data_IF_661727378185
#
_entry.id   IF_661727378185
#
_cell.length_a   1.000
_cell.length_b   1.000
_cell.length_c   1.000
_cell.angle_alpha   90.00
_cell.angle_beta   90.00
_cell.angle_gamma   90.00
#
_symmetry.space_group_name_H-M   'P 1'
#
loop_
_entity.id
_entity.type
_entity.pdbx_description
1 polymer ?
#
# COMPACT_ATOMS: atom_id res chain seq x y z
N UNK A 1 -6.27 -9.73 16.19
CA UNK A 1 -4.73 -9.83 15.73
C UNK A 1 -4.05 -8.98 16.05
N UNK A 2 -2.94 -9.21 17.04
CA UNK A 2 -1.80 -8.22 16.92
C UNK A 2 -1.00 -7.84 15.78
N UNK A 3 -0.99 -9.02 14.52
CA UNK A 3 -0.55 -9.05 12.98
C UNK A 3 -1.27 -9.47 12.01
N UNK A 4 -1.15 -9.14 11.07
CA UNK A 4 -1.52 -10.19 9.65
C UNK A 4 0.30 -10.46 8.89
N UNK A 5 0.18 -11.64 9.07
CA UNK A 5 0.93 -12.70 8.32
C UNK A 5 0.99 -12.93 6.80
N UNK A 6 1.90 -12.70 6.58
CA UNK A 6 2.40 -13.58 5.47
C UNK A 6 3.21 -14.39 5.34
N UNK A 7 3.81 -14.97 4.25
CA UNK A 7 4.91 -16.07 4.14
C UNK A 7 6.15 -15.36 4.82
N UNK A 8 7.00 -14.44 4.25
CA UNK A 8 8.25 -13.86 4.53
C UNK A 8 7.54 -12.36 5.24
N UNK A 9 6.52 -12.04 5.46
CA UNK A 9 6.39 -10.65 6.07
C UNK A 9 5.14 -10.72 7.12
N UNK A 10 5.09 -9.44 7.80
CA UNK A 10 3.98 -9.45 8.44
C UNK A 10 3.50 -8.02 8.96
N UNK A 11 2.05 -7.31 8.87
CA UNK A 11 1.66 -6.39 8.89
C UNK A 11 1.49 -5.77 10.28
N UNK A 12 1.61 -4.49 10.88
CA UNK A 12 1.65 -4.17 11.95
C UNK A 12 0.66 -2.95 12.30
N UNK A 13 0.42 -2.72 13.26
CA UNK A 13 -0.28 -1.20 13.46
C UNK A 13 0.80 0.08 13.32
N UNK A 14 0.47 1.18 12.51
CA UNK A 14 1.72 1.93 12.59
C UNK A 14 1.72 2.75 13.88
N UNK A 15 2.77 3.05 14.42
CA UNK A 15 3.42 3.55 15.46
C UNK A 15 4.02 5.08 15.70
N UNK A 16 3.66 6.14 16.40
CA UNK A 16 4.01 7.33 16.64
C UNK A 16 5.81 7.61 16.58
N UNK A 17 6.34 6.10 16.60
CA UNK A 17 8.11 5.97 16.51
C UNK A 17 8.07 5.63 14.85
N UNK A 18 6.95 5.03 14.38
CA UNK A 18 7.57 4.89 13.37
C UNK A 18 7.56 6.41 11.81
N UNK A 19 7.19 7.69 12.61
CA UNK A 19 7.23 8.83 12.13
C UNK A 19 8.39 9.44 11.24
N UNK A 20 9.73 9.25 11.95
CA UNK A 20 11.07 9.38 11.30
C UNK A 20 11.38 8.68 10.08
N UNK A 21 11.10 7.39 9.87
CA UNK A 21 10.90 6.15 9.32
C UNK A 21 9.97 6.54 7.13
N UNK A 22 9.18 6.83 8.17
CA UNK A 22 8.28 7.41 7.12
C UNK A 22 8.20 8.50 6.32
N UNK A 23 8.96 9.51 7.54
CA UNK A 23 9.35 10.59 6.57
C UNK A 23 10.77 10.54 5.82
N UNK A 24 11.78 9.70 5.55
CA UNK A 24 12.94 9.44 5.32
C UNK A 24 12.33 8.76 4.25
N UNK A 25 10.93 8.05 3.96
CA UNK A 25 10.52 7.31 2.59
C UNK A 25 9.99 8.42 1.69
N UNK A 26 8.76 9.32 2.36
CA UNK A 26 8.40 10.43 1.73
C UNK A 26 8.68 11.03 0.66
N UNK A 27 9.65 11.47 1.65
CA UNK A 27 10.90 12.77 1.08
C UNK A 27 12.41 12.03 0.34
N UNK A 28 11.90 10.55 -0.11
CA UNK A 28 12.79 9.60 -0.86
C UNK A 28 12.53 10.41 -2.47
N UNK A 29 12.91 11.01 -3.18
CA UNK A 29 12.55 11.14 -4.73
C UNK A 29 12.38 10.02 -5.72
N UNK A 30 13.20 8.97 -5.47
CA UNK A 30 12.81 7.88 -6.11
C UNK A 30 11.62 6.96 -5.78
N UNK A 31 11.12 6.54 -4.37
CA UNK A 31 10.11 6.55 -3.48
C UNK A 31 9.11 6.80 -3.79
N UNK A 32 8.91 8.04 -3.67
CA UNK A 32 7.65 9.39 -4.15
C UNK A 32 7.37 9.26 -5.74
N UNK A 33 7.78 8.97 -6.90
CA UNK A 33 8.14 9.20 -8.10
C UNK A 33 6.62 8.59 -8.41
N UNK A 34 6.07 7.18 -8.09
CA UNK A 34 4.62 6.71 -8.51
C UNK A 34 3.97 6.90 -7.17
N UNK A 35 3.90 8.13 -6.48
CA UNK A 35 2.45 8.33 -5.29
C UNK A 35 2.09 9.94 -5.59
N UNK A 36 1.17 10.01 -5.13
CA UNK A 36 0.50 11.44 -4.82
C UNK A 36 1.46 12.21 -3.78
N UNK A 37 2.33 12.38 -3.90
CA UNK A 37 3.30 13.49 -3.43
C UNK A 37 4.24 15.07 -4.00
N UNK A 38 4.01 15.90 -3.77
CA UNK A 38 4.03 16.89 -4.63
C UNK A 38 5.13 17.80 -3.82
N UNK A 39 5.23 17.80 -2.86
CA UNK A 39 6.09 18.85 -1.53
C UNK A 39 6.52 18.23 -0.72
N UNK A 40 7.78 18.32 0.01
CA UNK A 40 8.79 18.30 1.11
C UNK A 40 7.76 17.83 2.28
N UNK A 41 7.58 16.80 3.36
CA UNK A 41 6.93 16.34 4.13
C UNK A 41 8.14 17.01 5.32
N UNK A 42 7.36 17.88 6.23
CA UNK A 42 8.37 18.27 7.74
C UNK A 42 7.85 17.14 8.55
N UNK A 43 8.21 17.06 9.65
CA UNK A 43 7.80 16.44 11.63
C UNK A 43 6.12 17.00 11.41
N UNK A 44 5.95 17.73 11.58
CA UNK A 44 4.89 18.69 12.04
C UNK A 44 3.80 18.22 11.05
N UNK A 45 4.00 18.23 9.68
CA UNK A 45 2.64 18.29 8.84
C UNK A 45 2.49 16.24 8.56
N UNK A 46 3.98 15.40 9.07
CA UNK A 46 3.60 13.75 9.52
C UNK A 46 3.21 13.65 10.52
N UNK A 47 3.61 14.08 11.42
CA UNK A 47 2.45 14.18 12.81
C UNK A 47 0.88 14.65 12.97
N UNK A 48 0.52 15.96 12.06
CA UNK A 48 -0.46 15.83 11.93
C UNK A 48 -1.56 15.04 11.08
N UNK A 49 -0.19 14.42 9.81
CA UNK A 49 -1.09 13.08 9.17
C UNK A 49 -1.56 12.03 10.22
N UNK A 50 -0.43 11.68 10.79
CA UNK A 50 -0.82 10.65 12.00
C UNK A 50 -2.04 10.68 12.70
N UNK A 51 -1.91 11.77 13.85
CA UNK A 51 -3.38 12.12 14.36
C UNK A 51 -4.28 11.96 13.60
N UNK A 52 -4.51 12.30 12.55
CA UNK A 52 -5.85 12.65 11.40
C UNK A 52 -6.31 11.33 10.96
N UNK A 53 -4.68 10.28 10.94
CA UNK A 53 -5.34 8.99 10.67
C UNK A 53 -6.07 8.08 11.92
N UNK A 54 -5.88 8.45 12.87
CA UNK A 54 -6.34 7.68 14.15
C UNK A 54 -7.75 8.26 14.91
N UNK A 55 -8.06 9.02 13.55
CA UNK A 55 -9.62 9.78 13.79
C UNK A 55 -10.41 8.59 13.03
N UNK A 56 -10.07 7.89 11.96
CA UNK A 56 -10.80 7.17 10.98
C UNK A 56 -11.14 5.91 11.74
N UNK A 57 -11.72 5.16 11.42
CA UNK A 57 -12.44 3.85 11.48
C UNK A 57 -10.57 2.69 11.56
N UNK A 58 -10.57 1.79 12.34
CA UNK A 58 -9.47 1.54 12.64
C UNK A 58 -8.48 0.08 11.55
N UNK A 59 -9.61 0.11 10.97
CA UNK A 59 -9.24 -0.63 9.03
C UNK A 59 -8.46 -0.21 8.40
N UNK A 60 -8.86 1.16 8.39
CA UNK A 60 -8.69 2.15 7.61
C UNK A 60 -6.96 2.54 8.14
N UNK A 61 -6.69 2.40 9.21
CA UNK A 61 -5.32 2.64 9.52
C UNK A 61 -4.31 2.45 8.99
N UNK A 62 -3.29 2.70 8.90
CA UNK A 62 -2.13 2.30 8.34
C UNK A 62 -1.35 1.21 8.96
N UNK A 63 -0.95 0.48 7.88
CA UNK A 63 0.04 -1.14 8.60
C UNK A 63 1.19 -0.64 7.75
N UNK A 64 2.03 -1.18 8.75
CA UNK A 64 3.42 -1.16 8.22
C UNK A 64 3.86 -2.56 8.33
N UNK A 65 4.68 -2.88 6.70
CA UNK A 65 5.43 -3.49 6.30
C UNK A 65 6.88 -4.01 6.90
N UNK A 66 6.17 -5.10 7.37
CA UNK A 66 7.73 -5.64 8.67
C UNK A 66 8.13 -7.22 7.57
N UNK A 67 9.69 -7.41 7.32
CA UNK A 67 10.12 -8.58 6.47
C UNK A 67 11.13 -8.84 7.93
N UNK A 68 11.23 -10.31 7.42
CA UNK A 68 12.46 -11.23 8.56
C UNK A 68 13.34 -11.19 7.86
N UNK A 69 14.60 -10.48 8.20
CA UNK A 69 16.02 -10.94 7.51
C UNK A 69 16.33 -12.18 7.75
N UNK A 70 16.86 -13.14 6.56
CA UNK A 70 17.41 -14.09 6.85
C UNK A 70 18.84 -14.24 7.35
N UNK A 71 18.90 -13.12 8.17
CA UNK A 71 20.02 -12.98 9.07
C UNK A 71 20.15 -13.13 11.09
N UNK A 72 20.85 -13.48 11.33
CA UNK A 72 21.00 -14.44 12.38
C UNK A 72 20.39 -13.01 13.75
N UNK A 73 19.76 -11.95 13.61
CA UNK A 73 19.40 -10.96 14.01
C UNK A 73 17.56 -11.37 14.29
N UNK A 74 17.17 -11.74 15.31
CA UNK A 74 15.34 -12.42 15.08
C UNK A 74 14.73 -10.77 15.22
N UNK A 75 15.23 -9.71 14.64
CA UNK A 75 14.35 -8.55 14.48
C UNK A 75 13.51 -8.38 13.04
N UNK A 76 12.23 -7.98 13.09
CA UNK A 76 12.34 -7.55 11.98
C UNK A 76 11.65 -6.01 11.25
N UNK A 77 12.31 -5.97 9.93
CA UNK A 77 12.48 -4.93 9.36
C UNK A 77 11.27 -4.37 8.75
N UNK A 78 10.97 -3.04 9.02
CA UNK A 78 10.12 -2.11 8.51
C UNK A 78 10.61 -1.76 7.35
N UNK A 79 9.91 -2.10 5.84
CA UNK A 79 10.74 -1.75 4.97
C UNK A 79 9.30 -0.89 3.88
N UNK A 80 8.40 -0.59 4.24
CA UNK A 80 6.98 0.14 4.10
C UNK A 80 5.60 0.16 4.64
N UNK A 81 4.76 0.86 4.17
CA UNK A 81 3.53 0.82 4.18
C UNK A 81 2.23 0.37 3.56
N UNK A 82 1.21 0.08 4.12
CA UNK A 82 -0.15 -0.37 3.19
C UNK A 82 -1.50 0.31 3.83
N UNK A 83 -2.55 0.73 3.18
CA UNK A 83 -3.48 1.12 4.52
C UNK A 83 -5.10 0.78 3.07
N UNK A 84 -5.93 0.66 3.64
CA UNK A 84 -7.11 1.06 2.69
C UNK A 84 -7.52 2.65 3.08
N UNK A 85 -8.23 3.06 2.01
CA UNK A 85 -8.68 3.84 2.31
C UNK A 85 -10.12 4.31 2.72
N UNK A 86 -11.25 5.20 2.94
CA UNK A 86 -12.73 4.84 3.24
C UNK A 86 -13.13 4.28 2.70
N UNK A 87 -13.89 3.06 3.69
CA UNK A 87 -14.66 2.11 2.98
C UNK A 87 -15.83 2.47 2.48
N UNK A 88 -16.32 2.18 1.05
CA UNK A 88 -17.95 2.53 0.72
C UNK A 88 -18.44 0.91 1.43
N UNK A 89 -19.04 0.83 2.61
CA UNK A 89 -20.05 0.00 3.35
C UNK A 89 -20.98 -0.36 2.59
N UNK A 90 -21.96 0.45 1.60
CA UNK A 90 -22.61 0.28 0.87
C UNK A 90 -21.86 -1.06 -0.25
N UNK A 91 -21.44 -0.65 -1.07
CA UNK A 91 -20.97 -1.14 -2.38
C UNK A 91 -19.51 -2.19 -1.63
N UNK A 92 -19.66 -2.17 -0.40
CA UNK A 92 -18.25 -3.02 0.52
C UNK A 92 -17.18 -3.06 -0.63
N UNK A 93 -16.60 -1.85 -1.26
CA UNK A 93 -15.49 -1.73 -1.82
C UNK A 93 -14.51 -0.46 -0.89
N UNK A 94 -13.05 -0.79 -1.43
CA UNK A 94 -12.54 -0.05 -1.01
C UNK A 94 -11.15 0.00 -1.99
N UNK A 95 -10.32 1.16 -2.13
CA UNK A 95 -9.35 1.56 -2.72
C UNK A 95 -8.11 1.19 -1.69
N UNK A 96 -6.69 0.49 -2.25
CA UNK A 96 -5.69 0.47 -1.37
C UNK A 96 -4.58 1.05 -1.79
N UNK A 97 -3.60 1.67 -0.74
CA UNK A 97 -2.43 1.94 -1.00
C UNK A 97 -1.43 0.90 -0.60
N UNK A 98 -0.40 1.00 -1.39
CA UNK A 98 0.79 0.55 -1.18
C UNK A 98 2.15 1.65 -1.41
N UNK A 99 3.26 1.66 -0.16
CA UNK A 99 4.54 1.85 -0.33
C UNK A 99 5.95 0.87 0.01
N UNK A 100 6.88 0.12 -0.85
CA UNK A 100 7.64 -0.05 -0.17
C UNK A 100 8.99 1.27 -0.48
N UNK A 101 9.09 1.69 1.08
CA UNK A 101 10.33 2.70 0.78
C UNK A 101 11.55 2.39 0.97
N UNK A 102 11.97 1.33 1.93
CA UNK A 102 13.22 0.65 1.66
C UNK A 102 13.53 0.29 0.18
N UNK A 103 14.66 0.68 -0.76
CA UNK A 103 14.85 0.32 -2.11
C UNK A 103 15.57 -0.67 -2.44
N UNK A 104 15.93 -1.55 -1.02
CA UNK A 104 16.81 -2.88 -1.10
C UNK A 104 16.11 -3.51 -1.13
N UNK A 105 14.41 -3.57 -1.22
CA UNK A 105 13.62 -4.75 -0.56
C UNK A 105 12.89 -4.50 -1.98
N UNK A 106 13.34 -3.78 -3.25
CA UNK A 106 12.10 -3.45 -4.38
C UNK A 106 12.68 -5.09 -5.52
N UNK A 107 11.86 -5.08 -6.28
CA UNK A 107 11.56 -6.56 -6.81
C UNK A 107 11.66 -7.95 -6.18
N UNK A 108 11.61 -7.89 -4.67
CA UNK A 108 12.12 -9.31 -4.13
C UNK A 108 10.60 -10.24 -4.10
N UNK A 109 9.69 -9.77 -4.24
CA UNK A 109 7.81 -9.65 -4.19
C UNK A 109 7.01 -9.58 -2.88
N UNK A 110 7.79 -8.57 -1.70
CA UNK A 110 7.10 -8.20 -0.82
C UNK A 110 5.81 -7.01 -1.16
N UNK A 111 6.04 -6.57 -2.22
CA UNK A 111 4.89 -6.05 -2.53
C UNK A 111 3.97 -6.96 -2.99
N UNK A 112 4.24 -7.64 -3.77
CA UNK A 112 2.65 -8.37 -4.09
C UNK A 112 2.38 -9.53 -2.99
N UNK A 113 3.27 -10.08 -2.20
CA UNK A 113 3.33 -10.65 -0.87
C UNK A 113 2.01 -9.57 0.16
N UNK A 114 2.64 -8.71 0.15
CA UNK A 114 1.64 -7.41 1.15
C UNK A 114 -0.15 -7.46 0.22
N UNK A 115 0.25 -7.06 -1.16
CA UNK A 115 -0.98 -7.06 -1.26
C UNK A 115 -2.07 -8.32 -1.35
N UNK A 116 -1.18 -9.54 -1.47
CA UNK A 116 -2.36 -10.65 -1.05
C UNK A 116 -3.10 -10.93 0.70
N UNK A 117 -2.21 -10.24 0.88
CA UNK A 117 -2.48 -10.37 2.65
C UNK A 117 -3.70 -9.68 3.30
N UNK A 118 -3.34 -8.39 2.72
CA UNK A 118 -4.49 -7.28 2.38
C UNK A 118 -5.64 -7.78 1.73
N UNK A 119 -5.69 -8.67 0.54
CA UNK A 119 -6.58 -9.14 -0.19
C UNK A 119 -7.50 -10.26 1.05
N UNK A 120 -6.59 -10.79 1.54
CA UNK A 120 -7.19 -12.00 2.51
C UNK A 120 -7.83 -11.33 3.40
N UNK A 121 -7.21 -10.34 4.44
CA UNK A 121 -7.69 -9.62 5.19
C UNK A 121 -9.05 -8.75 4.75
N UNK A 122 -9.12 -8.03 3.62
CA UNK A 122 -10.65 -7.22 3.46
C UNK A 122 -11.85 -8.34 3.01
N UNK A 123 -11.14 -9.57 2.40
CA UNK A 123 -12.39 -10.69 1.87
C UNK A 123 -12.55 -11.54 2.92
N UNK A 124 -12.16 -11.94 3.99
CA UNK A 124 -12.23 -12.47 4.69
C UNK A 124 -12.58 -12.05 5.99
N UNK A 125 -12.00 -10.92 6.40
CA UNK A 125 -12.38 -10.75 8.11
C UNK A 125 -12.98 -9.22 7.72
N UNK A 126 -13.13 -8.63 6.78
CA UNK A 126 -13.50 -7.42 6.54
C UNK A 126 -15.48 -7.50 5.92
N UNK A 127 -15.29 -8.36 5.18
CA UNK A 127 -16.19 -8.98 4.02
C UNK A 127 -16.35 -7.89 3.36
N UNK A 128 -15.50 -7.91 2.54
CA UNK A 128 -15.26 -6.78 1.50
C UNK A 128 -15.82 -7.75 0.12
N UNK A 129 -16.09 -6.75 -1.50
CA UNK A 129 -16.84 -7.44 -2.79
C UNK A 129 -15.40 -7.11 -3.42
N UNK A 130 -15.01 -5.80 -3.38
CA UNK A 130 -14.29 -5.28 -4.05
C UNK A 130 -12.83 -4.35 -3.31
N UNK A 131 -11.67 -5.26 -4.08
CA UNK A 131 -10.64 -4.15 -3.64
C UNK A 131 -9.94 -3.70 -4.93
N UNK A 132 -10.08 -2.32 -4.88
CA UNK A 132 -9.17 -1.64 -6.44
C UNK A 132 -7.93 -0.69 -6.36
N UNK A 133 -7.17 -0.15 -6.92
CA UNK A 133 -6.11 0.74 -7.01
C UNK A 133 -6.06 1.28 -8.13
N UNK A 134 -5.30 2.54 -7.89
CA UNK A 134 -5.00 3.15 -9.15
C UNK A 134 -3.19 3.14 -9.32
N UNK A 135 -2.51 2.98 -10.13
CA UNK A 135 -1.32 2.86 -10.74
C UNK A 135 -0.69 3.82 -11.93
N UNK A 136 -0.21 4.64 -11.64
CA UNK A 136 0.62 5.12 -12.60
C UNK A 136 1.35 4.53 -13.93
N UNK A 137 0.91 4.95 -15.07
CA UNK A 137 1.27 4.21 -16.06
C UNK A 137 3.15 4.12 -16.71
N UNK A 138 3.76 5.07 -15.95
CA UNK A 138 5.60 5.39 -14.80
C UNK A 138 5.91 3.94 -14.40
N UNK A 139 4.92 3.53 -13.58
CA UNK A 139 4.84 1.97 -12.51
C UNK A 139 4.71 0.94 -13.48
N UNK A 140 5.50 0.41 -13.90
CA UNK A 140 4.98 -0.97 -15.12
C UNK A 140 5.95 -2.20 -13.46
N UNK A 141 6.26 -1.70 -12.40
CA UNK A 141 6.84 -2.39 -11.62
C UNK A 141 5.63 -2.88 -10.31
N UNK A 142 5.05 -1.91 -10.03
CA UNK A 142 3.84 -2.01 -9.20
C UNK A 142 2.55 -2.79 -10.25
N UNK A 143 2.60 -2.78 -11.49
CA UNK A 143 1.30 -3.22 -11.66
C UNK A 143 1.39 -4.60 -12.12
N UNK A 144 2.74 -5.11 -12.10
CA UNK A 144 3.13 -6.09 -12.47
C UNK A 144 2.52 -6.67 -11.14
N UNK A 145 3.40 -6.42 -10.03
CA UNK A 145 3.36 -6.73 -8.63
C UNK A 145 1.49 -7.31 -7.95
N UNK A 146 0.89 -6.20 -8.64
CA UNK A 146 -0.74 -5.86 -8.76
C UNK A 146 -1.46 -7.21 -9.62
N UNK A 147 -0.84 -7.74 -10.75
CA UNK A 147 -1.24 -8.47 -11.27
C UNK A 147 -0.92 -9.67 -10.36
N UNK A 148 0.66 -10.05 -10.47
CA UNK A 148 0.47 -11.19 -9.60
C UNK A 148 -0.18 -11.21 -8.45
N UNK A 149 -0.53 -10.46 -7.79
CA UNK A 149 -1.44 -10.30 -6.51
C UNK A 149 -3.15 -11.08 -7.04
N UNK A 150 -3.23 -11.09 -7.95
CA UNK A 150 -4.53 -11.11 -8.52
C UNK A 150 -5.62 -9.72 -9.01
N UNK A 151 -5.08 -9.09 -9.01
CA UNK A 151 -5.91 -7.52 -9.78
C UNK A 151 -5.73 -7.68 -11.01
N UNK A 152 -7.22 -7.16 -11.32
CA UNK A 152 -7.19 -7.09 -13.46
C UNK A 152 -7.50 -5.47 -13.71
N UNK A 153 -6.87 -5.28 -14.94
CA UNK A 153 -6.72 -4.30 -15.06
C UNK A 153 -8.21 -3.67 -15.59
N UNK A 154 -8.96 -3.05 -15.24
CA UNK A 154 -10.41 -2.22 -15.47
C UNK A 154 -10.63 -1.26 -17.00
N UNK A 155 -9.50 -0.82 -16.36
CA UNK A 155 -9.40 0.73 -17.79
C UNK A 155 -8.27 1.69 -17.23
N UNK A 156 -7.90 3.03 -17.92
CA UNK A 156 -7.35 3.61 -18.47
C UNK A 156 -7.81 5.00 -18.11
N UNK A 157 -7.81 5.57 -16.64
CA UNK A 157 -7.95 7.37 -17.24
C UNK A 157 -6.87 8.33 -17.35
N UNK A 158 -7.05 8.57 -19.42
CA UNK A 158 -6.16 9.55 -19.56
C UNK A 158 -5.64 10.71 -19.17
N UNK A 159 -4.62 10.65 -19.20
CA UNK A 159 -4.05 11.88 -18.72
C UNK A 159 -4.41 12.74 -17.49
N UNK A 160 -4.69 11.84 -16.51
CA UNK A 160 -5.44 11.97 -15.21
C UNK A 160 -4.86 12.23 -13.89
N UNK A 161 -3.35 12.49 -14.28
CA UNK A 161 -2.06 12.72 -13.17
C UNK A 161 -1.24 14.17 -13.90
N UNK A 162 -0.78 14.51 -13.17
CA UNK A 162 0.75 15.87 -13.94
C UNK A 162 1.46 15.75 -12.95
N UNK A 163 2.76 15.08 -13.21
CA UNK A 163 3.97 14.28 -12.69
C UNK A 163 4.96 15.20 -13.48
N UNK A 164 5.86 16.06 -12.91
CA UNK A 164 7.32 16.72 -13.62
C UNK A 164 7.09 16.81 -15.05
N UNK A 165 6.19 17.88 -14.94
CA UNK A 165 5.89 18.32 -16.46
C UNK A 165 4.84 17.81 -17.54
N UNK A 166 4.73 16.72 -17.15
CA UNK A 166 3.78 16.29 -17.79
C UNK A 166 2.64 15.33 -17.47
N UNK A 167 1.14 15.46 -18.41
CA UNK A 167 0.03 14.61 -18.01
C UNK A 167 0.20 12.95 -18.29
N UNK A 168 -0.03 12.23 -17.36
CA UNK A 168 0.85 10.99 -17.20
C UNK A 168 -0.89 9.96 -17.23
N UNK A 169 -1.29 9.06 -17.66
CA UNK A 169 -2.28 8.06 -17.48
C UNK A 169 -2.26 7.30 -16.19
N UNK A 170 -3.21 7.16 -15.90
CA UNK A 170 -4.04 6.00 -14.97
C UNK A 170 -4.51 5.23 -15.04
N UNK A 171 -3.63 3.65 -14.32
CA UNK A 171 -4.73 2.41 -15.01
C UNK A 171 -4.94 2.41 -13.57
N UNK A 172 -6.28 1.95 -13.84
CA UNK A 172 -7.38 1.41 -12.44
C UNK A 172 -7.17 -0.49 -12.13
N UNK A 173 -7.08 -1.02 -11.56
CA UNK A 173 -7.26 -2.46 -11.08
C UNK A 173 -7.83 -2.88 -10.09
N UNK A 174 -8.18 -3.72 -9.83
CA UNK A 174 -9.39 -4.38 -8.90
C UNK A 174 -9.56 -5.89 -9.44
N UNK A 175 -9.53 -6.57 -7.39
CA UNK A 175 -9.73 -7.92 -7.27
C UNK A 175 -11.18 -7.93 -6.87
N UNK A 176 -12.09 -9.01 -7.23
CA UNK A 176 -13.48 -9.35 -6.67
C UNK A 176 -13.03 -10.48 -5.79
N UNK A 177 -14.19 -10.53 -4.65
CA UNK A 177 -14.01 -11.76 -3.83
C UNK A 177 -14.21 -13.19 -4.51
N UNK A 178 -15.03 -12.50 -5.01
CA UNK A 178 -15.58 -14.03 -6.66
C UNK A 178 -13.92 -14.74 -7.23
N UNK A 179 -13.64 -13.29 -7.56
CA UNK A 179 -12.17 -14.48 -8.04
C UNK A 179 -10.71 -14.31 -6.86
N UNK A 180 -10.84 -13.57 -5.94
CA UNK A 180 -10.71 -14.36 -4.81
C UNK A 180 -10.43 -15.94 -4.20
N UNK A 181 -11.83 -16.43 -4.05
CA UNK A 181 -12.53 -17.35 -3.59
C UNK A 181 -12.31 -18.29 -5.03
N UNK A 182 -11.78 -18.22 -6.26
CA UNK A 182 -11.18 -19.41 -7.32
C UNK A 182 -10.08 -19.80 -7.37
N UNK A 183 -9.38 -18.93 -6.76
CA UNK A 183 -8.26 -19.43 -6.68
C UNK A 183 -7.36 -20.45 -5.75
#
# INVERSE_FOLDING_TARGET
>A
MPYLYGQNIRLRAAERADIPQFLRWINDPEVVENLEVYAPMGTVEEESWFEAMKTRPINEHVLVIEVHPQSETDAWVAIGNTSFFPIDEKARSVEIGIMIGEKEYWNKGYGTETMRVMCRYGFEELNLNRIWLRVYETNPRGRNAYQKAGFVHEGTLREAEYKRGRYIDVHVMSVLKSDWLRR
#
